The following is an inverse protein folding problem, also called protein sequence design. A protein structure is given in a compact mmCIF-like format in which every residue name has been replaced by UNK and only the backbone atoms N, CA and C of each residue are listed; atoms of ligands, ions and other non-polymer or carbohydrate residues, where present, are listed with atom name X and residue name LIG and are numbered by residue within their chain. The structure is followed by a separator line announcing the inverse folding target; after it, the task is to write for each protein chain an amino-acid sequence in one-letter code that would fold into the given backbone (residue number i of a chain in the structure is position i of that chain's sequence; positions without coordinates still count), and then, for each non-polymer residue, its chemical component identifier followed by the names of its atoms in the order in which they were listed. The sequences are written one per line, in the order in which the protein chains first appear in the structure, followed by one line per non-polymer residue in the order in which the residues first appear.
data_IF_839552465629
#
_entry.id   IF_839552465629
#
_cell.length_a   1.000
_cell.length_b   1.000
_cell.length_c   1.000
_cell.angle_alpha   90.00
_cell.angle_beta   90.00
_cell.angle_gamma   90.00
#
_symmetry.space_group_name_H-M   'P 1'
#
loop_
_entity.id
_entity.type
_entity.pdbx_description
1 polymer ?
#
# COMPACT_ATOMS: atom_id res chain seq x y z
N UNK A 1 -16.45 -5.69 6.04
CA UNK A 1 -15.04 -4.87 5.24
C UNK A 1 -14.98 -3.42 4.82
N UNK A 2 -16.23 -2.73 4.48
CA UNK A 2 -16.56 -1.26 4.10
C UNK A 2 -16.16 -0.88 5.51
N UNK A 3 -16.56 -0.85 6.62
CA UNK A 3 -17.30 -0.14 7.85
C UNK A 3 -15.49 -0.23 8.45
N UNK A 4 -15.16 -1.51 7.95
CA UNK A 4 -13.41 -1.96 8.66
C UNK A 4 -12.18 -0.33 7.78
N UNK A 5 -12.14 -0.54 6.71
CA UNK A 5 -11.68 0.10 5.27
C UNK A 5 -12.22 2.25 5.90
N UNK A 6 -13.71 1.92 6.72
CA UNK A 6 -13.91 3.55 6.75
C UNK A 6 -13.11 3.66 7.84
N UNK A 7 -12.99 3.32 8.97
CA UNK A 7 -12.03 3.36 10.14
C UNK A 7 -10.89 3.00 9.81
N UNK A 8 -10.24 2.56 9.27
CA UNK A 8 -9.25 2.03 9.31
C UNK A 8 -8.46 3.37 8.29
N UNK A 9 -9.33 3.58 7.20
CA UNK A 9 -8.75 4.97 6.43
C UNK A 9 -8.82 6.19 7.19
N UNK A 10 -9.60 6.88 7.99
CA UNK A 10 -9.52 7.53 9.10
C UNK A 10 -7.97 7.45 9.67
N UNK A 11 -7.92 6.50 10.33
CA UNK A 11 -6.19 6.02 10.74
C UNK A 11 -5.74 6.80 9.63
N UNK A 12 -5.30 5.97 8.52
CA UNK A 12 -4.30 6.18 7.64
C UNK A 12 -4.15 8.06 7.14
N UNK A 13 -5.95 8.87 7.25
CA UNK A 13 -5.66 10.23 6.74
C UNK A 13 -5.19 10.80 8.11
N UNK A 14 -5.00 10.38 9.55
CA UNK A 14 -4.38 10.81 10.38
C UNK A 14 -3.29 11.05 10.41
N UNK A 15 -2.38 9.56 10.23
CA UNK A 15 -1.04 9.05 9.52
C UNK A 15 -0.78 10.35 8.89
N UNK A 16 -1.12 10.26 7.23
CA UNK A 16 -0.57 11.06 6.40
C UNK A 16 -0.59 12.39 6.81
N UNK A 17 -1.33 12.77 7.42
CA UNK A 17 -1.65 14.42 7.86
C UNK A 17 -0.31 14.74 8.75
N UNK A 18 -0.04 13.43 9.61
CA UNK A 18 1.21 14.07 10.62
C UNK A 18 2.29 13.60 9.93
N UNK A 19 3.01 12.70 8.64
CA UNK A 19 3.55 12.58 8.21
C UNK A 19 3.88 13.29 7.32
N UNK A 20 3.43 14.45 7.08
CA UNK A 20 3.07 15.50 6.32
C UNK A 20 4.27 16.68 6.41
N UNK A 21 4.27 16.51 7.87
CA UNK A 21 4.77 17.71 8.53
C UNK A 21 5.81 17.40 9.46
N UNK A 22 6.15 15.83 9.56
CA UNK A 22 6.77 15.00 10.63
C UNK A 22 7.68 14.26 9.98
N UNK A 23 7.98 14.13 8.80
CA UNK A 23 9.05 12.99 8.48
C UNK A 23 10.49 13.19 8.48
N UNK A 24 11.03 14.33 8.01
CA UNK A 24 12.44 15.19 8.95
C UNK A 24 13.00 13.77 9.92
N UNK A 25 13.78 13.33 9.38
CA UNK A 25 14.91 12.98 10.55
C UNK A 25 13.97 11.76 11.55
N UNK A 26 12.96 11.16 10.27
CA UNK A 26 12.35 9.97 10.94
C UNK A 26 12.91 8.69 10.06
N UNK A 27 12.57 7.32 10.14
CA UNK A 27 12.90 6.30 10.04
C UNK A 27 11.88 5.12 9.47
N UNK A 28 12.24 4.50 8.78
CA UNK A 28 10.72 3.06 8.54
C UNK A 28 9.85 2.52 9.92
N UNK A 29 10.76 2.23 10.99
CA UNK A 29 10.29 1.87 11.92
C UNK A 29 9.10 3.17 12.52
N UNK A 30 9.93 4.07 12.79
CA UNK A 30 9.41 5.35 13.33
C UNK A 30 7.94 5.38 12.61
N UNK A 31 7.73 4.96 10.92
CA UNK A 31 6.50 5.31 10.42
C UNK A 31 5.62 3.92 10.79
N UNK A 32 6.12 2.90 11.39
CA UNK A 32 5.50 1.85 11.53
C UNK A 32 4.85 1.82 12.46
N UNK A 33 5.97 2.29 13.53
CA UNK A 33 5.41 2.63 15.27
C UNK A 33 4.07 3.55 15.39
N UNK A 34 4.18 4.76 14.27
CA UNK A 34 3.47 5.73 13.85
C UNK A 34 1.71 5.22 13.76
N UNK A 35 2.01 4.55 12.59
CA UNK A 35 0.85 4.21 12.60
C UNK A 35 0.12 3.15 12.80
N UNK A 36 0.69 2.27 13.60
CA UNK A 36 0.17 1.48 14.29
C UNK A 36 -0.37 2.36 15.72
N UNK A 37 0.17 3.11 16.48
CA UNK A 37 -0.32 4.15 17.81
C UNK A 37 -1.63 4.76 16.79
N UNK A 38 -1.90 5.05 15.80
CA UNK A 38 -3.39 5.30 14.98
C UNK A 38 -4.26 4.41 15.14
N UNK A 39 -4.23 3.44 14.50
CA UNK A 39 -4.50 2.41 14.53
C UNK A 39 -5.53 2.10 16.07
N UNK A 40 -4.20 1.65 16.48
CA UNK A 40 -4.49 1.07 18.35
C UNK A 40 -5.90 1.88 18.63
N UNK A 41 -6.04 3.41 18.36
CA UNK A 41 -6.90 4.20 19.16
C UNK A 41 -8.14 4.16 18.53
N UNK A 42 -8.39 3.04 17.35
CA UNK A 42 -9.35 2.78 16.66
C UNK A 42 -10.20 1.98 17.59
N UNK A 43 -11.62 2.26 17.05
CA UNK A 43 -12.71 1.36 17.55
C UNK A 43 -13.09 -0.30 17.25
N UNK A 44 -12.99 -1.30 17.83
CA UNK A 44 -12.68 -2.47 17.25
C UNK A 44 -11.16 -3.25 16.60
N UNK A 45 -10.43 -2.18 16.80
CA UNK A 45 -9.06 -2.45 16.34
C UNK A 45 -8.50 -4.23 17.64
N UNK A 46 -7.81 -4.80 16.83
CA UNK A 46 -7.28 -6.57 17.48
C UNK A 46 -5.69 -6.19 17.06
N UNK A 47 -5.60 -6.21 15.96
CA UNK A 47 -4.19 -6.14 15.46
C UNK A 47 -3.68 -5.42 14.28
N UNK A 48 -1.97 -5.59 13.85
CA UNK A 48 -1.99 -5.60 12.48
C UNK A 48 -2.35 -6.65 11.50
N UNK A 49 -3.38 -6.45 10.24
CA UNK A 49 -3.51 -7.75 9.15
C UNK A 49 -2.32 -8.40 8.71
N UNK A 50 -1.31 -7.82 8.54
CA UNK A 50 0.11 -8.42 8.39
C UNK A 50 0.96 -7.34 8.30
N UNK A 51 2.52 -7.46 8.73
CA UNK A 51 3.60 -6.58 8.99
C UNK A 51 3.54 -5.65 8.45
N UNK A 52 4.03 -4.31 8.81
CA UNK A 52 3.61 -3.04 7.85
C UNK A 52 5.08 -3.08 7.21
N UNK A 53 5.12 -2.87 5.68
CA UNK A 53 5.85 -2.64 4.72
C UNK A 53 6.22 -0.92 4.80
N UNK A 54 7.09 -0.03 5.30
CA UNK A 54 7.42 1.03 4.89
C UNK A 54 8.84 0.92 4.66
N UNK A 55 8.52 1.42 3.45
CA UNK A 55 10.18 1.09 2.32
C UNK A 55 10.27 2.54 1.85
N UNK A 56 11.44 2.87 2.45
CA UNK A 56 11.86 4.12 2.17
C UNK A 56 13.33 4.14 0.79
N UNK A 57 13.06 5.14 -0.33
CA UNK A 57 14.09 4.85 -1.53
C UNK A 57 14.17 3.48 -2.17
N UNK A 58 14.85 2.92 -2.02
CA UNK A 58 15.49 1.64 -2.63
C UNK A 58 15.16 0.21 -2.21
N UNK A 59 14.64 0.26 -0.81
CA UNK A 59 13.65 -0.63 -0.22
C UNK A 59 12.33 -1.00 -0.60
N UNK A 60 11.45 -0.16 -1.77
CA UNK A 60 10.61 0.09 -2.04
C UNK A 60 9.83 -0.73 -3.38
N UNK A 61 11.84 -1.21 -3.66
CA UNK A 61 11.53 -1.81 -4.92
C UNK A 61 11.74 -3.64 -4.42
N UNK A 62 11.55 -3.75 -2.93
CA UNK A 62 11.66 -5.57 -2.67
C UNK A 62 10.31 -5.69 -1.82
N UNK A 63 9.85 -6.65 -2.79
CA UNK A 63 8.15 -7.07 -2.64
C UNK A 63 8.25 -7.70 -0.81
N UNK A 64 7.49 -7.63 -0.57
CA UNK A 64 7.33 -7.89 1.00
C UNK A 64 8.49 -7.64 1.89
N UNK A 65 9.17 -6.65 1.47
CA UNK A 65 9.72 -5.50 2.87
C UNK A 65 9.50 -5.45 4.26
N UNK A 66 10.26 -5.94 4.89
CA UNK A 66 9.88 -5.49 6.43
C UNK A 66 11.12 -4.90 7.20
N UNK A 67 10.35 -3.86 7.29
CA UNK A 67 11.75 -3.00 8.27
C UNK A 67 12.59 -3.36 9.63
N UNK A 68 13.06 -3.93 10.07
CA UNK A 68 14.39 -4.06 11.20
C UNK A 68 15.00 -3.11 11.94
N UNK A 69 15.41 -3.86 12.81
CA UNK A 69 16.63 -2.75 13.65
C UNK A 69 17.93 -2.04 12.90
N UNK A 70 18.65 -3.67 12.06
CA UNK A 70 19.47 -3.85 11.20
C UNK A 70 19.12 -2.88 10.53
N UNK A 71 18.36 -2.94 9.62
CA UNK A 71 17.68 -2.36 7.77
C UNK A 71 17.16 -1.32 7.61
N UNK A 72 16.73 -0.81 9.22
CA UNK A 72 15.79 0.57 9.17
C UNK A 72 16.68 1.68 9.02
N UNK A 73 15.95 2.45 7.53
CA UNK A 73 16.55 3.55 6.64
C UNK A 73 15.50 4.76 7.43
N UNK A 74 16.44 5.89 6.93
CA UNK A 74 16.26 7.05 7.15
C UNK A 74 15.27 7.58 6.21
N UNK A 75 13.99 8.30 6.59
CA UNK A 75 13.17 8.86 5.45
C UNK A 75 14.23 10.25 4.78
N UNK A 76 14.42 10.10 3.40
CA UNK A 76 15.33 10.88 2.65
C UNK A 76 14.23 12.08 1.82
N UNK A 77 15.14 13.68 1.40
CA UNK A 77 14.18 14.36 1.18
C UNK A 77 14.69 14.27 -0.56
N UNK A 78 13.24 14.14 -0.92
CA UNK A 78 13.32 13.62 -2.49
C UNK A 78 13.24 11.94 -3.12
N UNK A 79 13.68 11.19 -2.21
CA UNK A 79 12.72 9.67 -2.04
C UNK A 79 11.63 9.27 -2.10
N UNK A 80 10.70 8.43 -2.60
CA UNK A 80 9.67 7.57 -2.03
C UNK A 80 9.68 7.07 -1.12
N UNK A 81 8.22 7.09 0.09
CA UNK A 81 8.36 5.77 0.67
C UNK A 81 6.83 5.33 0.19
N UNK A 82 6.87 3.79 -0.31
CA UNK A 82 5.94 3.12 -0.11
C UNK A 82 5.49 2.61 1.27
N UNK A 83 3.97 2.58 1.40
CA UNK A 83 3.69 2.16 2.95
C UNK A 83 2.52 1.36 2.41
N UNK A 84 2.67 0.29 2.73
CA UNK A 84 1.50 -1.25 2.39
C UNK A 84 1.38 -1.83 4.10
N UNK A 85 0.26 -1.70 4.46
CA UNK A 85 -0.42 -1.55 5.47
C UNK A 85 -1.68 -2.09 6.21
N UNK A 86 -2.04 -2.85 6.66
CA UNK A 86 -3.34 -2.99 7.42
C UNK A 86 -3.75 -3.76 8.46
N UNK A 87 -5.54 -3.62 9.16
CA UNK A 87 -5.32 -3.26 10.14
C UNK A 87 -6.35 -4.78 10.52
N UNK A 88 -6.10 -5.48 11.21
CA UNK A 88 -7.27 -6.61 11.81
C UNK A 88 -8.31 -5.95 13.28
N UNK A 89 -9.58 -5.89 12.31
CA UNK A 89 -10.67 -5.71 13.19
C UNK A 89 -11.73 -6.36 13.66
N UNK A 90 -12.18 -6.28 14.40
CA UNK A 90 -13.01 -7.71 14.73
C UNK A 90 -14.43 -8.08 13.70
N UNK A 91 -14.69 -6.83 13.13
CA UNK A 91 -15.80 -6.61 11.90
C UNK A 91 -15.31 -6.97 10.59
N UNK A 92 -13.81 -6.92 10.19
CA UNK A 92 -13.22 -6.93 9.59
C UNK A 92 -11.73 -7.03 9.40
N UNK A 93 -10.91 -7.18 8.41
CA UNK A 93 -9.52 -7.20 7.83
C UNK A 93 -9.59 -6.05 6.21
N UNK A 94 -8.40 -5.34 7.07
CA UNK A 94 -8.17 -4.17 6.01
C UNK A 94 -6.63 -3.95 5.53
N UNK A 95 -6.91 -3.78 3.60
CA UNK A 95 -5.21 -3.78 3.37
C UNK A 95 -5.53 -2.55 2.49
N UNK A 96 -4.27 -1.45 2.98
CA UNK A 96 -4.29 -0.14 2.50
C UNK A 96 -2.80 0.10 1.89
N UNK A 97 -2.28 0.52 0.62
CA UNK A 97 -1.12 0.82 0.32
C UNK A 97 -1.30 2.26 -0.31
N UNK A 98 -0.17 3.24 0.27
CA UNK A 98 0.38 4.23 -0.11
C UNK A 98 2.04 4.42 -1.12
N UNK A 99 1.61 5.54 -1.94
CA UNK A 99 3.45 5.79 -2.33
C UNK A 99 3.39 7.19 -1.97
N UNK A 100 4.52 7.31 -1.10
CA UNK A 100 4.27 9.18 -0.55
C UNK A 100 5.39 9.85 -0.69
N UNK A 101 5.49 11.18 -1.72
CA UNK A 101 6.82 11.61 -1.94
C UNK A 101 7.21 12.26 -0.52
N UNK A 102 8.58 11.77 -0.56
CA UNK A 102 9.06 12.92 0.76
C UNK A 102 9.67 14.02 0.07
N UNK A 103 9.18 15.10 0.28
CA UNK A 103 9.86 16.26 -0.29
C UNK A 103 9.51 16.42 -2.00
N UNK A 104 10.11 17.15 -2.90
CA UNK A 104 9.76 17.23 -4.34
C UNK A 104 10.50 15.64 -5.22
N UNK A 105 9.58 15.10 -5.55
CA UNK A 105 9.95 13.79 -5.92
C UNK A 105 10.56 14.27 -7.38
N UNK A 106 11.38 13.43 -8.08
CA UNK A 106 11.99 13.36 -9.41
C UNK A 106 11.39 13.43 -10.41
N UNK A 107 11.22 13.83 -11.68
CA UNK A 107 10.38 13.74 -13.08
C UNK A 107 10.10 11.86 -13.00
N UNK A 108 11.10 11.78 -13.42
CA UNK A 108 10.99 10.10 -13.18
C UNK A 108 9.90 9.40 -12.36
N UNK A 109 10.16 9.99 -11.11
CA UNK A 109 9.45 9.09 -10.60
C UNK A 109 7.76 9.69 -10.54
N UNK A 110 7.46 10.91 -10.87
CA UNK A 110 5.93 11.53 -11.14
C UNK A 110 5.35 10.85 -12.28
N UNK A 111 6.28 10.22 -13.59
CA UNK A 111 5.99 9.63 -14.37
C UNK A 111 5.62 8.28 -14.49
N UNK A 112 6.53 7.43 -13.37
CA UNK A 112 5.91 6.27 -13.08
C UNK A 112 5.15 6.25 -12.05
N UNK A 113 5.19 6.89 -11.25
CA UNK A 113 3.27 6.84 -10.30
C UNK A 113 2.38 7.00 -11.11
N UNK A 114 2.37 7.97 -12.21
CA UNK A 114 1.49 8.57 -13.10
C UNK A 114 0.98 7.18 -14.00
N UNK A 115 2.21 6.22 -14.40
CA UNK A 115 1.94 5.16 -14.82
C UNK A 115 1.21 4.11 -14.53
N UNK A 116 1.21 3.77 -13.33
CA UNK A 116 0.82 2.81 -12.10
C UNK A 116 -0.43 3.43 -11.68
N UNK A 117 -0.84 4.59 -11.71
CA UNK A 117 -2.27 5.00 -11.66
C UNK A 117 -2.93 4.76 -12.90
N UNK A 118 -2.86 4.69 -13.77
CA UNK A 118 -3.59 4.73 -15.16
C UNK A 118 -3.30 3.45 -15.00
N UNK A 119 -2.61 2.07 -14.75
CA UNK A 119 -2.93 0.94 -14.91
C UNK A 119 -4.01 0.51 -13.54
N UNK A 120 -3.69 0.71 -12.14
CA UNK A 120 -4.57 0.98 -11.83
C UNK A 120 -6.27 1.63 -11.71
N UNK A 121 -6.28 2.43 -12.27
CA UNK A 121 -7.80 2.94 -13.13
C UNK A 121 -8.13 1.82 -14.05
N UNK A 122 -7.53 1.61 -14.83
CA UNK A 122 -7.60 0.66 -15.82
C UNK A 122 -8.59 -0.45 -15.20
N UNK A 123 -7.79 -1.30 -14.46
CA UNK A 123 -8.11 -2.10 -13.60
C UNK A 123 -9.68 -1.97 -12.91
N UNK A 124 -9.76 -0.83 -11.97
CA UNK A 124 -10.90 -0.45 -11.38
C UNK A 124 -12.11 0.20 -11.73
N UNK A 125 -11.77 0.64 -13.22
CA UNK A 125 -13.11 1.32 -14.30
C UNK A 125 -13.54 0.03 -14.74
N UNK A 126 -12.93 -1.24 -15.21
CA UNK A 126 -13.20 -2.53 -16.09
C UNK A 126 -14.44 -3.33 -15.15
N UNK A 127 -15.22 -3.11 -16.21
CA UNK A 127 -16.48 -3.55 -16.12
C UNK A 127 -16.93 -5.34 -16.69
N UNK A 128 -16.51 -6.24 -16.37
CA UNK A 128 -16.55 -7.85 -16.70
C UNK A 128 -17.08 -8.70 -16.13
N UNK A 129 -17.88 -9.90 -16.87
CA UNK A 129 -18.66 -10.40 -16.90
C UNK A 129 -18.55 -12.02 -15.77
N UNK A 130 -19.61 -12.07 -15.71
CA UNK A 130 -19.53 -13.46 -14.45
C UNK A 130 -18.56 -14.48 -14.78
N UNK A 131 -17.83 -14.84 -13.79
CA UNK A 131 -16.91 -16.14 -14.23
C UNK A 131 -15.33 -15.70 -15.45
N UNK A 132 -15.30 -14.10 -14.94
CA UNK A 132 -13.87 -13.64 -15.77
C UNK A 132 -13.05 -14.32 -14.50
N UNK A 133 -11.64 -14.34 -15.14
CA UNK A 133 -10.54 -15.04 -14.33
C UNK A 133 -9.22 -13.58 -13.75
N UNK A 134 -8.72 -14.10 -12.83
CA UNK A 134 -7.61 -12.74 -12.32
C UNK A 134 -6.44 -12.57 -13.84
N UNK A 135 -6.32 -13.57 -14.36
CA UNK A 135 -5.34 -13.68 -15.34
C UNK A 135 -6.11 -12.75 -16.17
N UNK A 136 -7.19 -12.81 -16.55
CA UNK A 136 -7.76 -12.13 -17.43
C UNK A 136 -7.81 -10.17 -16.99
N UNK A 137 -8.30 -10.04 -15.71
CA UNK A 137 -7.93 -8.80 -15.33
C UNK A 137 -6.54 -8.57 -14.72
N UNK A 138 -5.65 -9.02 -15.06
CA UNK A 138 -3.98 -8.74 -14.87
C UNK A 138 -3.79 -7.88 -15.62
N UNK A 139 -4.27 -8.49 -16.84
CA UNK A 139 -3.69 -8.21 -18.23
C UNK A 139 -4.39 -6.80 -18.49
N UNK A 140 -5.27 -6.56 -17.99
CA UNK A 140 -6.17 -5.20 -18.15
C UNK A 140 -5.37 -4.09 -17.18
N UNK A 141 -4.49 -4.66 -16.21
CA UNK A 141 -3.53 -3.97 -15.06
C UNK A 141 -2.46 -4.10 -16.14
N UNK A 142 -1.78 -4.50 -16.47
CA UNK A 142 -0.79 -4.53 -16.86
C UNK A 142 -0.41 -3.69 -18.69
N UNK A 143 -1.62 -3.94 -19.32
CA UNK A 143 -1.35 -3.01 -20.42
C UNK A 143 -0.96 -1.44 -20.43
N UNK A 144 -1.18 -0.39 -19.79
CA UNK A 144 -0.86 0.61 -19.47
C UNK A 144 0.50 0.59 -19.32
N UNK A 145 1.11 -0.40 -19.18
CA UNK A 145 2.40 -0.37 -18.32
C UNK A 145 3.30 -1.19 -19.46
N UNK A 146 3.17 -2.11 -20.30
CA UNK A 146 3.29 -2.53 -21.19
C UNK A 146 3.70 -1.45 -22.85
N UNK A 147 3.02 -0.79 -22.36
CA UNK A 147 2.57 0.30 -23.75
C UNK A 147 3.48 1.19 -23.66
N UNK A 148 4.25 1.25 -22.40
CA UNK A 148 5.33 2.02 -21.78
C UNK A 148 6.68 1.22 -21.66
N UNK A 149 6.78 0.10 -22.02
CA UNK A 149 8.04 -0.97 -22.31
C UNK A 149 8.26 -1.14 -20.68
N UNK A 150 7.33 -1.13 -19.64
CA UNK A 150 7.86 -1.00 -18.09
C UNK A 150 6.45 -2.50 -17.81
N UNK A 151 6.79 -3.19 -16.85
CA UNK A 151 6.30 -4.39 -16.07
C UNK A 151 6.71 -4.14 -14.87
N UNK A 152 5.72 -4.77 -13.61
CA UNK A 152 6.16 -5.17 -12.34
C UNK A 152 6.11 -7.11 -12.19
N UNK A 153 6.94 -6.95 -11.56
CA UNK A 153 7.24 -8.68 -11.46
C UNK A 153 6.46 -9.06 -9.78
N UNK A 154 5.57 -8.53 -9.20
CA UNK A 154 4.65 -9.30 -8.26
C UNK A 154 3.38 -9.62 -8.92
N UNK A 155 2.56 -10.32 -8.33
CA UNK A 155 0.69 -10.64 -8.64
C UNK A 155 0.17 -8.61 -8.72
N UNK A 156 -1.14 -8.80 -9.37
CA UNK A 156 -1.64 -7.28 -9.54
C UNK A 156 -2.54 -7.58 -7.97
N UNK A 157 -3.32 -8.26 -7.94
CA UNK A 157 -3.76 -7.90 -6.49
C UNK A 157 -4.80 -9.43 -5.98
N UNK A 158 -5.78 -9.28 -4.82
CA UNK A 158 -5.91 -10.54 -3.98
C UNK A 158 -6.99 -9.98 -3.37
N UNK A 159 -8.36 -11.01 -2.96
CA UNK A 159 -9.24 -10.48 -2.42
C UNK A 159 -8.39 -10.27 -0.63
N UNK A 160 -9.38 -9.95 -0.32
CA UNK A 160 -9.47 -9.49 1.09
C UNK A 160 -9.92 -10.40 2.12
N UNK A 161 -9.93 -10.84 3.65
CA UNK A 161 -10.40 -11.61 3.98
C UNK A 161 -11.26 -10.86 5.32
N UNK A 162 -11.92 -11.44 5.93
CA UNK A 162 -12.91 -11.33 7.00
C UNK A 162 -12.09 -11.70 8.10
N UNK A 163 -11.65 -10.97 8.64
CA UNK A 163 -11.10 -11.85 10.01
C UNK A 163 -10.39 -13.20 10.14
N UNK A 164 -9.73 -12.92 8.78
CA UNK A 164 -8.67 -14.16 8.81
C UNK A 164 -7.23 -13.95 8.06
N UNK A 165 -6.96 -14.30 7.01
CA UNK A 165 -5.89 -13.63 5.96
C UNK A 165 -6.26 -12.57 5.49
N UNK A 166 -5.23 -12.02 5.38
CA UNK A 166 -5.40 -10.26 4.16
C UNK A 166 -5.60 -10.79 2.65
N UNK A 167 -4.95 -11.67 2.50
CA UNK A 167 -4.48 -12.67 1.02
C UNK A 167 -5.79 -13.64 0.82
N UNK A 168 -7.07 -13.57 0.72
CA UNK A 168 -7.87 -14.66 0.50
C UNK A 168 -8.20 -14.08 -1.48
N UNK A 169 -8.79 -15.44 -1.86
CA UNK A 169 -9.14 -15.40 -3.22
C UNK A 169 -9.84 -14.33 -4.01
N UNK A 170 -10.34 -13.92 -4.81
CA UNK A 170 -9.95 -14.39 -6.43
C UNK A 170 -8.04 -14.26 -6.22
N UNK A 171 -7.47 -14.71 -6.88
CA UNK A 171 -5.84 -14.18 -6.76
C UNK A 171 -5.66 -14.59 -8.32
N UNK A 172 -4.20 -13.60 -8.63
CA UNK A 172 -3.62 -13.93 -9.95
C UNK A 172 -2.36 -14.27 -9.96
#
# INVERSE_FOLDING_TARGET
IEAAHLRDGVAMVRFLHWLSGNWPGKTELDVVKKLHDFRAQGENYWSESFGTIAAAGPDGAVVHYQPVAETDRKLEEGSLLLLDSGAQYFDGTTDITRTIALGTPSPEMCDNFTLVLKAHIALASQKFIDGTDGMSLDKIARSPMWNEGKDYKHGTGHGVGCFLNVHEGPQN
#
